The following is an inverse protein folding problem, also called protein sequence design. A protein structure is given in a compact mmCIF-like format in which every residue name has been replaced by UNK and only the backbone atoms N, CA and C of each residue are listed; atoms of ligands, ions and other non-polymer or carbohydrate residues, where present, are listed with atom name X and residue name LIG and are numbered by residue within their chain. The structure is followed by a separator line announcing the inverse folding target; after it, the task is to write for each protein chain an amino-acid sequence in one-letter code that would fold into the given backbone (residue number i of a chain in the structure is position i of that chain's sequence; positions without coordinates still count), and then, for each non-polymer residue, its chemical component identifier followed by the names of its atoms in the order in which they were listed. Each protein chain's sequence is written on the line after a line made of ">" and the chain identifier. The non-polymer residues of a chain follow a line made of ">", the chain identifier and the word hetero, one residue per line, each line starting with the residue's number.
data_IF_340243471450
#
_entry.id   IF_340243471450
#
_cell.length_a   1.000
_cell.length_b   1.000
_cell.length_c   1.000
_cell.angle_alpha   90.00
_cell.angle_beta   90.00
_cell.angle_gamma   90.00
#
_symmetry.space_group_name_H-M   'P 1'
#
loop_
_entity.id
_entity.type
_entity.pdbx_description
1 polymer ?
#
# COMPACT_ATOMS: atom_id res chain seq x y z
N UNK A 1 -3.81 -48.27 -40.45
CA UNK A 1 -3.72 -47.74 -39.73
C UNK A 1 -4.29 -46.90 -39.35
N UNK A 2 -4.60 -47.50 -37.67
CA UNK A 2 -5.62 -46.05 -37.20
C UNK A 2 -4.48 -45.29 -36.11
N UNK A 3 -5.03 -44.02 -36.75
CA UNK A 3 -4.47 -43.31 -35.87
C UNK A 3 -4.94 -42.72 -34.93
N UNK A 4 -4.41 -43.41 -33.96
CA UNK A 4 -5.35 -43.22 -31.94
C UNK A 4 -5.13 -41.93 -32.28
N UNK A 5 -6.53 -41.44 -31.14
CA UNK A 5 -6.48 -40.11 -30.76
C UNK A 5 -5.17 -39.26 -30.61
N UNK A 6 -5.36 -37.72 -30.60
CA UNK A 6 -4.03 -37.38 -30.10
C UNK A 6 -3.87 -37.18 -28.99
N UNK A 7 -2.71 -37.56 -28.38
CA UNK A 7 -2.09 -37.52 -26.96
C UNK A 7 -2.34 -36.15 -26.49
N UNK A 8 -2.92 -35.39 -25.77
CA UNK A 8 -3.36 -33.80 -25.02
C UNK A 8 -2.10 -33.77 -24.68
N UNK A 9 -1.59 -32.68 -25.38
CA UNK A 9 -0.46 -31.65 -24.97
C UNK A 9 -0.74 -30.91 -23.79
N UNK A 10 -0.70 -31.83 -22.29
CA UNK A 10 -0.74 -30.59 -20.99
C UNK A 10 0.05 -29.69 -20.97
N UNK A 11 1.30 -30.07 -20.83
CA UNK A 11 2.41 -28.80 -21.13
C UNK A 11 1.89 -27.38 -21.98
N UNK A 12 1.31 -27.73 -23.32
CA UNK A 12 1.11 -26.28 -23.91
C UNK A 12 -0.10 -26.01 -22.91
N UNK A 13 -0.75 -26.99 -22.71
CA UNK A 13 -2.78 -26.46 -22.52
C UNK A 13 -1.62 -25.64 -20.82
N UNK A 14 -1.01 -26.23 -20.21
CA UNK A 14 -0.44 -25.35 -18.87
C UNK A 14 -0.13 -24.09 -18.55
N UNK A 15 1.00 -23.85 -20.42
CA UNK A 15 1.70 -22.77 -20.21
C UNK A 15 0.14 -21.80 -21.21
N UNK A 16 -0.85 -22.32 -21.45
CA UNK A 16 -1.83 -21.41 -22.19
C UNK A 16 -2.97 -20.83 -20.82
N UNK A 17 -2.96 -21.50 -20.33
CA UNK A 17 -3.73 -21.32 -19.44
C UNK A 17 -3.20 -20.25 -18.12
N UNK A 18 -2.19 -20.45 -18.52
CA UNK A 18 -1.08 -19.22 -17.23
C UNK A 18 -0.81 -18.06 -18.30
N UNK A 19 -1.08 -18.33 -18.84
CA UNK A 19 -0.74 -16.58 -20.19
C UNK A 19 -1.93 -16.28 -20.02
N UNK A 20 -2.87 -16.98 -20.93
CA UNK A 20 -4.21 -16.37 -20.49
C UNK A 20 -4.89 -15.70 -19.09
N UNK A 21 -4.36 -16.46 -18.34
CA UNK A 21 -5.10 -15.97 -16.76
C UNK A 21 -3.97 -14.70 -16.42
N UNK A 22 -3.01 -14.53 -16.84
CA UNK A 22 -2.12 -13.48 -16.51
C UNK A 22 -2.67 -12.14 -16.93
N UNK A 23 -3.09 -12.54 -18.46
CA UNK A 23 -3.86 -11.64 -19.91
C UNK A 23 -5.14 -10.52 -19.03
N UNK A 24 -5.74 -12.01 -18.32
CA UNK A 24 -6.91 -11.37 -17.31
C UNK A 24 -6.79 -10.43 -16.64
N UNK A 25 -5.65 -10.39 -15.64
CA UNK A 25 -5.02 -9.72 -14.67
C UNK A 25 -4.66 -8.26 -14.85
N UNK A 26 -4.34 -8.32 -15.74
CA UNK A 26 -3.70 -7.23 -16.67
C UNK A 26 -4.70 -6.15 -17.55
N UNK A 27 -6.04 -6.99 -18.32
CA UNK A 27 -7.34 -6.41 -18.42
C UNK A 27 -7.52 -5.58 -17.24
N UNK A 28 -7.98 -6.58 -16.68
CA UNK A 28 -8.57 -6.04 -15.20
C UNK A 28 -7.77 -5.00 -14.49
N UNK A 29 -6.73 -4.83 -14.22
CA UNK A 29 -5.82 -3.52 -13.73
C UNK A 29 -5.82 -2.37 -14.78
N UNK A 30 -5.58 -2.36 -16.45
CA UNK A 30 -5.72 -1.07 -16.94
C UNK A 30 -7.69 -0.67 -17.59
N UNK A 31 -8.63 -1.85 -17.17
CA UNK A 31 -9.66 -1.11 -17.40
C UNK A 31 -10.27 -0.37 -15.58
N UNK A 32 -8.88 -0.52 -14.65
CA UNK A 32 -9.11 0.08 -13.23
C UNK A 32 -9.41 -0.58 -12.59
N UNK A 33 -10.84 -1.77 -12.79
CA UNK A 33 -11.36 -2.66 -11.58
C UNK A 33 -10.04 -3.45 -10.55
N UNK A 34 -8.71 -3.73 -11.15
CA UNK A 34 -7.66 -3.84 -10.03
C UNK A 34 -6.43 -2.02 -9.65
N UNK A 35 -7.12 -2.23 -8.65
CA UNK A 35 -5.61 -0.86 -8.56
C UNK A 35 -4.46 -1.36 -8.90
N UNK A 36 -3.27 -0.82 -9.48
CA UNK A 36 -2.06 -0.52 -9.68
C UNK A 36 -1.20 -1.54 -7.67
N UNK A 37 -1.43 -1.32 -7.24
CA UNK A 37 -1.43 -1.84 -5.60
C UNK A 37 -1.66 -3.15 -5.55
N UNK A 38 -2.46 -3.70 -6.34
CA UNK A 38 -2.28 -5.35 -6.65
C UNK A 38 -1.12 -6.23 -6.87
N UNK A 39 -0.40 -5.05 -7.84
CA UNK A 39 1.06 -5.86 -8.23
C UNK A 39 2.15 -6.23 -7.04
N UNK A 40 1.90 -5.11 -6.11
CA UNK A 40 2.53 -5.01 -4.99
C UNK A 40 1.89 -6.04 -4.53
N UNK A 41 1.10 -6.92 -4.15
CA UNK A 41 0.72 -8.19 -2.87
C UNK A 41 1.04 -9.07 -3.91
N UNK A 42 0.91 -9.09 -5.25
CA UNK A 42 1.22 -10.23 -6.00
C UNK A 42 2.47 -10.82 -6.21
N UNK A 43 3.57 -9.56 -6.30
CA UNK A 43 4.76 -9.95 -6.16
C UNK A 43 5.48 -10.59 -4.77
N UNK A 44 4.85 -10.55 -3.73
CA UNK A 44 4.98 -11.41 -2.51
C UNK A 44 4.51 -12.50 -2.51
N UNK A 45 3.68 -13.24 -4.10
CA UNK A 45 3.51 -14.29 -4.18
C UNK A 45 4.67 -15.09 -5.16
N UNK A 46 5.73 -14.78 -5.40
CA UNK A 46 6.88 -15.41 -5.91
C UNK A 46 7.31 -16.34 -5.47
N UNK A 47 6.84 -17.35 -4.56
CA UNK A 47 7.29 -18.50 -4.21
C UNK A 47 6.62 -19.27 -4.87
N UNK A 48 5.08 -19.23 -5.33
CA UNK A 48 4.06 -19.70 -6.21
C UNK A 48 4.39 -20.02 -7.29
N UNK A 49 5.58 -19.02 -7.87
CA UNK A 49 6.31 -19.30 -9.03
C UNK A 49 6.89 -20.26 -9.16
N UNK A 50 8.09 -20.58 -8.28
CA UNK A 50 9.00 -21.58 -8.12
C UNK A 50 8.23 -23.07 -7.82
N UNK A 51 7.37 -23.00 -7.22
CA UNK A 51 6.35 -24.28 -6.90
C UNK A 51 5.65 -24.81 -7.84
N UNK A 52 4.93 -23.37 -8.53
CA UNK A 52 5.00 -23.61 -10.26
C UNK A 52 5.49 -24.41 -10.96
N UNK A 53 6.53 -23.86 -11.11
CA UNK A 53 7.67 -24.61 -11.88
C UNK A 53 8.09 -25.95 -11.78
N UNK A 54 8.50 -26.24 -9.96
CA UNK A 54 9.00 -27.36 -9.21
C UNK A 54 7.98 -28.46 -9.81
N UNK A 55 6.33 -28.13 -9.64
CA UNK A 55 4.83 -29.02 -10.51
C UNK A 55 5.35 -29.75 -11.55
N UNK A 56 5.93 -28.47 -12.55
CA UNK A 56 5.54 -28.92 -14.02
C UNK A 56 6.92 -29.74 -14.11
N UNK A 57 8.24 -29.64 -13.30
CA UNK A 57 9.54 -30.45 -13.96
C UNK A 57 8.82 -31.75 -12.87
N UNK A 58 8.42 -31.98 -12.02
CA UNK A 58 7.86 -32.99 -11.52
C UNK A 58 7.20 -33.81 -12.06
N UNK A 59 5.86 -33.26 -12.79
CA UNK A 59 4.78 -33.96 -13.00
C UNK A 59 4.70 -34.21 -14.72
N UNK A 60 5.46 -33.61 -15.70
CA UNK A 60 5.86 -33.69 -16.84
C UNK A 60 6.28 -34.57 -17.44
N UNK A 61 7.07 -35.72 -16.45
CA UNK A 61 7.19 -37.15 -17.39
C UNK A 61 6.50 -38.25 -16.08
N UNK A 62 5.37 -37.56 -15.61
CA UNK A 62 4.81 -38.72 -14.62
C UNK A 62 3.56 -39.63 -15.67
N UNK A 63 2.69 -40.55 -14.67
CA UNK A 63 1.39 -41.11 -15.69
C UNK A 63 0.23 -40.13 -15.37
N UNK A 64 0.84 -39.76 -14.09
CA UNK A 64 0.03 -38.29 -14.45
C UNK A 64 -0.22 -36.63 -14.95
N UNK A 65 0.14 -36.49 -16.07
CA UNK A 65 -0.02 -35.75 -16.88
C UNK A 65 -0.16 -34.01 -16.95
N UNK A 66 -1.54 -34.40 -16.58
CA UNK A 66 -2.56 -33.36 -16.36
C UNK A 66 -2.35 -32.63 -14.73
N UNK A 67 -1.43 -33.03 -13.99
CA UNK A 67 -1.18 -32.57 -12.78
C UNK A 67 0.25 -31.25 -13.20
N UNK A 68 0.36 -31.20 -14.22
CA UNK A 68 1.09 -29.91 -14.66
C UNK A 68 -0.11 -28.66 -14.22
N UNK A 69 -1.19 -28.70 -14.93
CA UNK A 69 -2.06 -27.95 -14.51
C UNK A 69 -2.18 -27.36 -13.15
N UNK A 70 -2.17 -27.61 -12.24
CA UNK A 70 -1.76 -27.52 -10.66
C UNK A 70 -0.86 -26.27 -10.38
N UNK A 71 0.12 -26.44 -11.15
CA UNK A 71 1.17 -25.01 -11.01
C UNK A 71 0.73 -23.83 -11.58
N UNK A 72 0.58 -23.40 -12.88
CA UNK A 72 -0.79 -22.28 -13.15
C UNK A 72 -1.84 -22.01 -11.94
N UNK A 73 -2.85 -23.49 -11.73
CA UNK A 73 -3.91 -22.50 -11.03
C UNK A 73 -3.36 -22.27 -9.00
N UNK A 74 -2.49 -22.70 -9.09
CA UNK A 74 -1.92 -22.27 -7.60
C UNK A 74 -1.53 -20.95 -8.20
N UNK A 75 -0.98 -20.50 -8.63
CA UNK A 75 -0.48 -18.98 -9.32
C UNK A 75 -1.77 -18.37 -9.51
N UNK A 76 -2.50 -18.66 -10.05
CA UNK A 76 -3.82 -17.93 -10.31
C UNK A 76 -4.78 -17.91 -9.36
N UNK A 77 -4.62 -18.98 -8.72
CA UNK A 77 -5.47 -18.78 -7.02
C UNK A 77 -4.99 -17.86 -6.34
N UNK A 78 -3.64 -17.69 -6.01
CA UNK A 78 -2.86 -17.31 -5.45
C UNK A 78 -3.42 -15.26 -5.91
N UNK A 79 -3.07 -14.97 -6.74
CA UNK A 79 -3.65 -14.20 -7.60
C UNK A 79 -4.96 -13.58 -7.31
N UNK A 80 -5.70 -14.73 -7.50
CA UNK A 80 -6.91 -14.73 -7.48
C UNK A 80 -7.71 -13.92 -5.62
N UNK A 81 -7.29 -14.80 -4.60
CA UNK A 81 -7.14 -14.62 -3.25
C UNK A 81 -6.32 -12.98 -3.02
N UNK A 82 -5.66 -12.64 -3.88
CA UNK A 82 -4.69 -11.24 -3.36
C UNK A 82 -5.30 -10.39 -4.08
N UNK A 83 -6.46 -10.25 -5.05
CA UNK A 83 -7.15 -9.57 -5.75
C UNK A 83 -8.80 -9.20 -4.22
N UNK A 84 -9.15 -10.30 -4.22
CA UNK A 84 -9.75 -10.77 -2.77
C UNK A 84 -9.72 -10.01 -2.05
N UNK A 85 -8.64 -9.97 -1.17
CA UNK A 85 -7.95 -10.00 0.21
C UNK A 85 -7.60 -8.49 0.09
N UNK A 86 -7.01 -8.09 -1.04
CA UNK A 86 -6.94 -6.55 -0.92
C UNK A 86 -7.87 -5.42 -0.92
N UNK A 87 -9.12 -6.33 -0.53
CA UNK A 87 -10.11 -4.95 -0.03
C UNK A 87 -10.69 -5.19 1.43
N UNK A 88 -9.91 -5.93 2.02
CA UNK A 88 -10.21 -6.45 3.58
C UNK A 88 -9.11 -5.46 4.42
N UNK A 89 -9.13 -4.22 4.50
CA UNK A 89 -8.21 -3.87 5.37
C UNK A 89 -8.34 -3.83 7.04
N UNK A 90 -8.20 -4.95 7.50
CA UNK A 90 -8.76 -5.22 8.75
C UNK A 90 -7.26 -5.27 9.53
N UNK A 91 -7.22 -4.47 10.68
CA UNK A 91 -6.19 -3.74 11.30
C UNK A 91 -6.57 -5.04 12.01
N UNK A 92 -5.08 -6.06 12.67
CA UNK A 92 -4.87 -7.06 12.92
C UNK A 92 -4.12 -6.75 14.40
N UNK A 93 -4.39 -6.57 15.25
CA UNK A 93 -3.85 -5.82 16.37
C UNK A 93 -4.19 -4.67 17.48
N UNK A 94 -3.96 -4.45 18.77
CA UNK A 94 -3.77 -3.45 19.07
C UNK A 94 -2.95 -2.15 18.27
N UNK A 95 -3.85 -1.36 18.56
CA UNK A 95 -2.53 0.07 18.45
C UNK A 95 -1.80 0.37 19.83
N UNK A 96 -0.38 0.41 19.51
CA UNK A 96 0.38 1.18 20.41
C UNK A 96 0.32 2.40 20.17
N UNK A 97 0.72 3.56 20.99
CA UNK A 97 1.05 4.72 21.24
C UNK A 97 2.37 5.01 21.44
N UNK A 98 3.25 5.69 20.39
CA UNK A 98 4.24 5.81 20.86
C UNK A 98 4.65 7.04 21.66
N UNK A 99 3.66 7.90 21.64
CA UNK A 99 2.96 9.14 22.48
C UNK A 99 3.82 10.18 21.86
N UNK A 100 3.10 11.70 22.15
CA UNK A 100 4.08 12.57 21.67
C UNK A 100 4.88 12.71 21.86
N UNK A 101 5.64 12.78 20.62
CA UNK A 101 7.04 13.39 20.28
C UNK A 101 7.65 14.84 20.75
N UNK A 102 8.30 15.16 21.50
CA UNK A 102 8.44 16.71 22.38
C UNK A 102 9.32 17.28 21.01
N UNK A 103 8.63 18.74 20.97
CA UNK A 103 8.84 19.65 19.71
C UNK A 103 10.63 20.17 20.48
N UNK A 104 11.80 19.96 19.74
CA UNK A 104 13.16 20.58 20.12
C UNK A 104 12.64 21.89 20.32
N UNK A 105 13.70 22.44 20.78
CA UNK A 105 13.60 23.92 21.59
C UNK A 105 14.85 24.93 20.21
N UNK A 106 14.02 26.21 19.37
CA UNK A 106 14.39 26.61 18.20
C UNK A 106 14.00 26.11 17.03
N UNK A 107 13.43 24.94 17.05
CA UNK A 107 12.54 23.98 15.90
C UNK A 107 11.56 25.14 14.89
N UNK A 108 12.28 25.30 13.47
CA UNK A 108 11.45 26.35 13.15
C UNK A 108 10.36 25.39 11.82
N UNK A 109 11.13 24.43 11.42
CA UNK A 109 10.62 23.61 10.10
C UNK A 109 10.56 22.01 10.54
N UNK A 110 9.94 21.52 9.85
CA UNK A 110 9.75 19.96 10.13
C UNK A 110 10.47 19.32 8.73
N UNK A 111 11.09 18.11 9.05
CA UNK A 111 11.43 17.08 7.90
C UNK A 111 10.68 15.67 8.52
N UNK A 112 10.48 15.41 7.57
CA UNK A 112 10.19 13.73 7.64
C UNK A 112 10.68 12.42 7.21
N UNK A 113 11.69 12.15 7.70
CA UNK A 113 12.95 11.12 7.16
C UNK A 113 12.08 9.80 7.68
N UNK A 114 11.06 9.46 6.26
CA UNK A 114 10.12 7.63 6.18
C UNK A 114 10.84 6.75 5.48
N UNK A 115 11.76 5.70 6.53
CA UNK A 115 12.22 4.57 5.93
C UNK A 115 11.23 3.20 6.06
N UNK A 116 10.85 3.04 4.96
CA UNK A 116 9.62 1.66 5.41
C UNK A 116 10.24 0.27 4.31
N UNK A 117 9.40 -0.35 4.82
CA UNK A 117 9.41 -1.70 3.90
C UNK A 117 7.97 -2.39 3.81
N UNK A 118 7.35 -3.05 3.16
CA UNK A 118 5.70 -3.63 3.20
C UNK A 118 4.93 -3.01 4.22
N UNK A 119 5.00 -1.75 4.39
CA UNK A 119 4.31 -1.11 5.16
C UNK A 119 3.41 0.01 4.61
N UNK A 120 2.18 0.38 5.58
CA UNK A 120 1.33 1.10 5.42
C UNK A 120 1.41 2.43 6.63
N UNK A 121 1.73 3.88 5.14
CA UNK A 121 1.77 5.22 6.54
C UNK A 121 0.61 5.58 6.18
N UNK A 122 0.21 6.57 7.37
CA UNK A 122 -0.94 6.99 7.35
C UNK A 122 -0.26 8.74 7.78
N UNK A 123 0.15 9.76 7.10
CA UNK A 123 0.73 11.39 7.86
C UNK A 123 -0.82 12.10 7.79
N UNK A 124 -0.93 12.97 8.30
CA UNK A 124 -1.94 13.53 8.67
C UNK A 124 -1.34 14.79 9.27
N UNK A 125 -1.23 16.17 9.10
CA UNK A 125 -1.30 17.63 9.39
C UNK A 125 -2.67 17.59 10.41
N UNK A 126 -2.40 17.89 11.82
CA UNK A 126 -3.61 18.72 12.51
C UNK A 126 -3.10 19.10 13.49
N UNK A 127 -3.76 19.83 14.45
CA UNK A 127 -3.11 20.53 15.85
C UNK A 127 -2.87 19.38 16.43
N UNK A 128 -1.65 19.34 17.36
CA UNK A 128 -0.84 18.70 17.90
C UNK A 128 -0.84 19.58 19.77
N UNK A 129 -0.75 18.77 20.59
CA UNK A 129 -0.98 19.59 22.13
C UNK A 129 0.62 20.00 22.49
N UNK A 130 0.27 21.05 23.13
CA UNK A 130 1.36 21.81 23.13
C UNK A 130 2.67 21.13 23.50
N UNK A 131 3.61 21.38 22.49
CA UNK A 131 4.68 21.27 22.43
C UNK A 131 5.18 19.76 22.07
N UNK A 132 4.19 19.49 21.44
CA UNK A 132 4.48 18.54 20.68
C UNK A 132 4.72 18.67 19.19
N UNK A 133 5.78 17.95 18.67
CA UNK A 133 6.05 17.94 17.25
C UNK A 133 5.48 16.84 16.22
N UNK A 134 5.06 15.82 16.57
CA UNK A 134 4.24 14.56 16.01
C UNK A 134 4.07 13.66 16.89
N UNK A 135 2.61 13.08 16.43
CA UNK A 135 2.25 11.69 17.31
C UNK A 135 2.13 11.08 17.07
N UNK A 136 2.75 9.81 17.20
CA UNK A 136 2.76 8.35 16.46
C UNK A 136 2.07 7.55 16.90
N UNK A 137 0.94 6.46 16.18
CA UNK A 137 0.47 5.56 16.51
C UNK A 137 0.77 4.18 15.66
N UNK A 138 1.51 2.55 16.15
CA UNK A 138 1.53 1.61 15.49
C UNK A 138 1.08 0.38 15.94
N UNK A 139 0.40 -0.28 14.75
CA UNK A 139 0.26 -1.40 14.38
C UNK A 139 1.48 -2.50 14.42
N UNK A 140 2.23 -2.94 15.32
CA UNK A 140 3.71 -3.82 15.13
C UNK A 140 3.40 -4.75 15.22
N UNK A 141 3.78 -5.86 14.62
CA UNK A 141 4.08 -7.51 15.14
C UNK A 141 5.09 -8.09 15.66
N UNK A 142 6.21 -7.61 15.01
CA UNK A 142 7.99 -8.32 15.27
C UNK A 142 8.49 -7.35 15.06
N UNK A 143 8.19 -6.19 14.53
CA UNK A 143 9.60 -5.49 14.06
C UNK A 143 10.51 -4.44 15.44
N UNK A 144 11.62 -3.81 14.99
CA UNK A 144 12.29 -3.18 15.75
C UNK A 144 12.00 -2.01 14.91
N UNK A 145 11.43 -1.32 14.63
CA UNK A 145 10.52 -0.07 14.37
C UNK A 145 11.43 1.10 15.19
N UNK A 146 12.20 2.26 14.72
CA UNK A 146 12.77 3.22 15.31
C UNK A 146 12.22 4.32 14.54
N UNK A 147 11.31 5.00 16.14
CA UNK A 147 10.87 6.36 15.99
C UNK A 147 11.84 7.37 16.54
N UNK A 148 12.60 8.45 16.32
CA UNK A 148 13.22 9.43 16.44
C UNK A 148 13.23 10.88 16.36
N UNK A 149 13.51 11.96 17.02
CA UNK A 149 13.44 13.31 16.55
C UNK A 149 14.59 13.56 17.12
N UNK A 150 15.64 14.50 15.56
CA UNK A 150 16.68 15.41 16.10
C UNK A 150 16.23 16.18 15.64
N UNK A 151 17.47 17.68 16.57
CA UNK A 151 17.63 18.77 15.23
C UNK A 151 18.60 18.91 14.69
N UNK A 152 18.54 19.65 13.71
CA UNK A 152 19.82 19.82 13.20
C UNK A 152 19.54 21.31 12.32
N UNK A 153 20.32 21.95 13.09
CA UNK A 153 19.86 23.43 13.41
C UNK A 153 18.15 23.94 13.62
N UNK A 154 17.67 24.77 12.44
CA UNK A 154 16.36 25.09 12.53
C UNK A 154 15.49 23.85 12.65
N UNK A 155 15.96 22.96 11.98
CA UNK A 155 15.04 21.68 11.61
C UNK A 155 14.64 20.73 12.46
N UNK A 156 13.89 20.02 13.08
CA UNK A 156 13.25 19.15 13.76
C UNK A 156 13.38 18.26 12.24
N UNK A 157 13.80 17.11 12.01
CA UNK A 157 13.71 15.94 11.84
C UNK A 157 13.28 14.90 12.65
N UNK A 158 12.15 14.09 12.36
CA UNK A 158 11.27 12.92 12.63
C UNK A 158 11.56 12.16 11.39
N UNK A 159 12.77 11.04 12.48
CA UNK A 159 12.80 9.46 11.47
C UNK A 159 12.15 8.93 12.09
N UNK A 160 11.33 8.04 11.04
CA UNK A 160 10.78 6.93 11.05
C UNK A 160 11.91 5.53 10.20
N UNK A 161 12.34 4.56 10.69
CA UNK A 161 12.91 3.18 9.74
C UNK A 161 12.32 2.40 10.51
N UNK A 162 11.19 1.58 9.70
CA UNK A 162 10.87 0.37 10.10
C UNK A 162 11.12 -0.56 8.75
N UNK A 163 12.11 -0.37 8.56
CA UNK A 163 13.08 -1.73 7.33
C UNK A 163 12.99 -2.78 8.25
N UNK A 164 12.20 -3.61 8.23
CA UNK A 164 12.20 -4.93 8.74
C UNK A 164 13.95 -6.14 8.38
N UNK A 165 14.57 -6.28 9.69
CA UNK A 165 15.67 -7.13 9.45
C UNK A 165 15.52 -8.43 9.13
N UNK A 166 14.31 -8.49 9.12
CA UNK A 166 14.58 -10.69 9.42
C UNK A 166 13.21 -10.69 7.99
N UNK A 167 13.90 -11.26 7.23
CA UNK A 167 13.39 -12.44 6.16
C UNK A 167 12.52 -11.53 5.25
N UNK A 168 12.83 -12.09 4.03
CA UNK A 168 12.24 -11.42 2.60
C UNK A 168 10.96 -11.77 2.44
N UNK A 169 9.89 -12.44 3.23
CA UNK A 169 9.08 -13.00 3.25
C UNK A 169 7.94 -12.16 3.55
N UNK A 170 7.16 -11.01 3.38
CA UNK A 170 6.00 -9.78 3.51
C UNK A 170 4.72 -10.68 3.39
N UNK A 171 4.50 -11.55 4.48
CA UNK A 171 3.01 -12.16 3.79
C UNK A 171 1.79 -11.09 3.73
N UNK A 172 1.23 -11.55 2.49
CA UNK A 172 -0.19 -10.87 2.28
C UNK A 172 -0.95 -10.68 3.49
N UNK A 173 -1.36 -9.24 3.81
CA UNK A 173 -2.43 -8.71 5.04
C UNK A 173 -1.99 -8.84 6.51
N UNK A 174 -0.71 -8.75 6.38
CA UNK A 174 0.32 -8.53 7.82
C UNK A 174 1.23 -7.74 7.69
N UNK A 175 0.61 -6.15 7.26
CA UNK A 175 1.53 -5.27 6.98
C UNK A 175 1.59 -4.74 8.45
N UNK A 176 2.75 -3.92 8.69
CA UNK A 176 2.75 -2.99 9.97
C UNK A 176 2.13 -1.53 9.30
N UNK A 177 1.30 -0.85 10.21
CA UNK A 177 0.44 0.34 10.06
C UNK A 177 0.97 1.18 10.85
N UNK A 178 1.39 2.86 10.31
CA UNK A 178 1.42 3.82 10.71
C UNK A 178 0.89 4.45 10.30
N UNK A 179 0.09 5.23 11.72
CA UNK A 179 -0.25 6.48 11.69
C UNK A 179 0.91 7.85 12.42
N UNK A 180 1.30 8.73 11.72
CA UNK A 180 1.36 10.17 12.38
C UNK A 180 1.07 11.19 11.79
N UNK A 181 0.50 12.31 13.32
CA UNK A 181 0.09 13.20 13.08
C UNK A 181 1.24 14.31 13.03
N UNK A 182 1.29 15.49 12.48
CA UNK A 182 2.07 16.30 12.33
C UNK A 182 1.65 18.15 12.59
N UNK A 183 2.03 18.48 13.25
CA UNK A 183 1.88 20.18 13.30
C UNK A 183 1.42 20.87 12.06
N UNK A 184 0.41 21.85 11.89
CA UNK A 184 0.06 22.58 10.79
C UNK A 184 0.69 24.12 10.71
N UNK A 185 1.53 23.96 11.69
CA UNK A 185 1.38 25.64 12.09
C UNK A 185 3.23 25.81 11.28
N UNK A 186 4.22 24.89 11.49
CA UNK A 186 5.24 24.71 10.98
C UNK A 186 5.44 24.24 9.18
N UNK A 187 6.27 24.78 8.77
CA UNK A 187 6.52 24.71 7.41
C UNK A 187 7.26 23.13 7.28
N UNK A 188 6.54 22.51 6.70
CA UNK A 188 6.53 21.11 6.45
C UNK A 188 7.35 20.37 5.02
N UNK A 189 8.35 19.60 5.19
CA UNK A 189 8.95 18.84 4.20
C UNK A 189 9.02 17.21 4.55
N UNK A 190 8.99 16.44 3.23
CA UNK A 190 9.17 14.79 3.56
C UNK A 190 9.94 14.17 2.32
N UNK A 191 10.49 13.02 3.21
CA UNK A 191 11.39 11.95 2.40
C UNK A 191 10.90 10.68 2.65
N UNK A 192 10.24 10.13 1.59
CA UNK A 192 10.00 8.73 1.75
C UNK A 192 10.75 7.60 0.89
N UNK A 193 11.43 7.07 1.75
CA UNK A 193 11.58 5.98 1.06
C UNK A 193 11.73 4.26 1.04
N UNK A 194 11.70 3.37 0.38
CA UNK A 194 11.87 1.91 0.72
C UNK A 194 11.66 1.15 -0.44
N UNK A 195 10.44 0.41 -0.18
CA UNK A 195 9.73 -0.86 -1.04
C UNK A 195 8.22 -1.53 -0.10
N UNK A 196 7.78 -1.50 -1.25
CA UNK A 196 6.32 -2.02 -1.02
C UNK A 196 5.94 -1.19 -0.02
N UNK A 197 5.62 -0.09 -0.54
CA UNK A 197 5.04 0.60 1.26
C UNK A 197 3.62 1.58 0.33
N UNK A 198 2.91 1.36 1.11
CA UNK A 198 1.07 2.47 0.95
C UNK A 198 1.07 3.21 1.42
N UNK A 199 1.48 4.80 1.04
CA UNK A 199 1.16 5.51 1.72
C UNK A 199 0.00 7.03 1.78
N UNK A 200 -0.20 7.75 2.69
CA UNK A 200 -0.89 8.41 2.07
C UNK A 200 -1.02 9.41 3.12
N UNK A 201 -0.81 10.78 2.32
CA UNK A 201 -0.21 12.04 3.17
C UNK A 201 -1.65 13.07 2.87
N UNK A 202 -2.25 13.09 4.01
CA UNK A 202 -3.35 14.54 4.31
C UNK A 202 -2.22 16.03 4.95
N UNK A 203 -1.97 16.54 4.14
CA UNK A 203 -1.21 17.34 4.64
C UNK A 203 -2.11 18.87 3.95
N UNK A 204 -3.25 18.99 3.85
CA UNK A 204 -4.26 19.98 3.30
C UNK A 204 -4.22 21.07 4.45
N UNK A 205 -3.50 21.09 5.51
CA UNK A 205 -3.50 22.20 6.08
C UNK A 205 -1.92 22.27 6.79
N UNK A 206 -1.29 21.85 6.49
CA UNK A 206 0.14 22.37 7.13
C UNK A 206 1.09 23.26 6.00
N UNK A 207 1.89 24.27 5.81
CA UNK A 207 3.18 24.98 5.56
C UNK A 207 3.44 23.59 4.62
N UNK A 208 3.33 23.34 3.63
CA UNK A 208 4.00 22.43 2.64
C UNK A 208 5.04 22.99 2.22
N UNK A 209 6.03 22.63 2.19
CA UNK A 209 7.84 23.09 1.59
C UNK A 209 8.11 22.06 0.70
N UNK A 210 7.90 21.03 0.61
CA UNK A 210 8.29 20.01 -0.84
C UNK A 210 8.41 18.72 -0.17
N UNK A 211 8.79 17.55 -1.01
CA UNK A 211 8.63 16.24 -0.82
C UNK A 211 9.31 15.72 -1.79
N UNK A 212 10.06 14.13 -1.51
CA UNK A 212 10.55 13.61 -2.36
C UNK A 212 10.18 12.06 -1.82
N UNK A 213 9.61 11.18 -2.69
CA UNK A 213 9.40 9.67 -2.95
C UNK A 213 10.86 9.11 -3.58
N UNK A 214 11.12 7.72 -2.72
CA UNK A 214 12.44 7.40 -3.61
C UNK A 214 12.26 5.85 -3.43
N UNK A 215 12.11 5.31 -4.03
CA UNK A 215 11.98 3.65 -3.94
C UNK A 215 11.37 2.67 -5.50
N UNK A 216 10.79 1.49 -4.57
CA UNK A 216 11.02 0.70 -5.39
C UNK A 216 9.17 0.04 -4.89
N UNK A 217 7.79 -0.12 -6.08
CA UNK A 217 6.54 -0.35 -5.51
C UNK A 217 6.07 0.56 -4.88
N UNK A 218 6.11 2.22 -4.53
CA UNK A 218 5.23 2.90 -3.67
C UNK A 218 4.50 3.34 -4.30
N UNK A 219 3.24 3.56 -3.45
CA UNK A 219 1.75 3.64 -4.20
C UNK A 219 1.42 4.93 -2.79
N UNK A 220 1.60 6.60 -3.29
CA UNK A 220 1.60 7.29 -2.21
C UNK A 220 0.63 8.16 -2.84
N UNK A 221 -0.35 8.49 -1.91
CA UNK A 221 -1.48 9.55 -2.30
C UNK A 221 -1.23 10.98 -1.41
N UNK A 222 -1.30 12.36 -1.71
CA UNK A 222 -0.94 13.31 -1.51
C UNK A 222 -1.93 14.17 -1.69
N UNK A 223 -2.57 14.38 -0.59
CA UNK A 223 -3.48 15.76 -0.60
C UNK A 223 -2.85 17.23 -0.28
N UNK A 224 -2.74 17.92 -1.08
CA UNK A 224 -2.27 18.79 -1.18
C UNK A 224 -2.74 20.53 -0.16
N UNK A 225 -1.90 21.34 0.22
CA UNK A 225 -2.82 22.70 0.36
C UNK A 225 -2.49 23.66 -1.01
N UNK A 226 -3.04 24.57 -1.18
CA UNK A 226 -2.49 25.60 -1.82
C UNK A 226 -1.68 26.54 -1.27
N UNK A 227 -0.72 26.89 -2.56
CA UNK A 227 1.10 27.53 -1.89
C UNK A 227 1.03 28.82 -2.62
N UNK A 228 1.61 29.57 -1.88
CA UNK A 228 2.05 31.14 -2.53
C UNK A 228 3.33 31.45 -2.84
N UNK A 229 3.93 30.14 -2.91
CA UNK A 229 5.48 30.29 -3.58
C UNK A 229 5.32 28.87 -4.18
N UNK A 230 6.31 28.68 -5.80
CA UNK A 230 6.76 26.92 -6.31
C UNK A 230 7.03 26.06 -5.53
N UNK A 231 6.25 25.40 -5.51
CA UNK A 231 6.59 23.62 -4.13
C UNK A 231 7.42 22.80 -5.37
N UNK A 232 8.53 22.20 -4.84
CA UNK A 232 8.69 20.78 -5.42
C UNK A 232 8.60 19.51 -5.02
N UNK A 233 8.07 19.00 -5.66
CA UNK A 233 7.89 17.20 -5.38
C UNK A 233 9.14 16.55 -6.64
N UNK A 234 9.42 15.57 -6.15
CA UNK A 234 9.92 14.63 -6.74
C UNK A 234 10.30 13.22 -6.44
N UNK A 235 10.18 12.61 -7.95
CA UNK A 235 9.40 10.90 -7.66
C UNK A 235 10.82 10.32 -8.05
N UNK A 236 11.02 9.47 -7.48
CA UNK A 236 12.45 8.42 -8.19
C UNK A 236 12.11 7.16 -7.61
N UNK A 237 12.46 6.12 -8.90
CA UNK A 237 12.66 4.50 -8.59
C UNK A 237 12.04 3.93 -9.63
N UNK A 238 11.26 3.04 -9.53
CA UNK A 238 10.88 1.58 -10.25
C UNK A 238 9.10 1.57 -9.97
N UNK A 239 8.11 1.49 -10.70
CA UNK A 239 7.09 0.73 -10.71
C UNK A 239 6.26 2.11 -9.23
N UNK A 240 6.42 3.26 -9.11
CA UNK A 240 5.76 4.47 -8.08
C UNK A 240 4.59 5.24 -9.18
N UNK A 241 3.47 5.01 -7.71
CA UNK A 241 2.42 5.27 -8.20
C UNK A 241 2.13 6.78 -7.25
N UNK A 242 2.06 7.95 -7.56
CA UNK A 242 1.80 9.11 -7.30
C UNK A 242 0.41 9.74 -7.58
N UNK A 243 -0.22 9.84 -6.85
CA UNK A 243 -1.63 10.62 -6.50
C UNK A 243 -1.57 12.02 -6.05
N UNK A 244 -2.17 12.64 -6.62
CA UNK A 244 -1.86 14.14 -6.17
C UNK A 244 -2.96 14.87 -5.93
N UNK A 245 -4.13 15.33 -4.92
CA UNK A 245 -4.70 16.09 -5.00
C UNK A 245 -4.70 17.29 -4.26
N UNK A 246 -5.16 18.29 -5.17
CA UNK A 246 -4.79 19.76 -4.85
C UNK A 246 -6.29 20.41 -5.20
N UNK A 247 -6.66 21.90 -4.54
CA UNK A 247 -7.38 22.81 -3.95
C UNK A 247 -7.22 22.93 -6.04
N UNK A 248 -8.60 23.34 -6.54
CA UNK A 248 -8.95 23.73 -7.60
C UNK A 248 -8.47 25.00 -7.75
N UNK A 249 -7.61 25.72 -9.01
CA UNK A 249 -7.09 26.85 -9.51
C UNK A 249 -5.60 26.49 -9.09
N UNK A 250 -5.02 25.42 -7.96
CA UNK A 250 -3.84 25.21 -8.06
C UNK A 250 -3.00 24.91 -9.24
N UNK A 251 -1.75 25.57 -9.84
CA UNK A 251 -1.15 25.34 -10.81
C UNK A 251 -0.40 24.13 -10.82
N UNK A 252 -0.59 22.81 -11.19
CA UNK A 252 0.59 21.72 -10.85
C UNK A 252 1.17 21.46 -12.87
N UNK A 253 2.52 20.83 -12.39
CA UNK A 253 3.24 20.77 -13.72
C UNK A 253 3.76 19.74 -13.37
N UNK A 254 3.44 18.66 -14.38
CA UNK A 254 4.55 17.58 -14.22
C UNK A 254 5.80 17.68 -14.92
N UNK A 255 7.13 17.21 -14.63
CA UNK A 255 8.34 17.39 -15.73
C UNK A 255 8.52 15.21 -15.52
N UNK A 256 9.21 15.00 -16.62
CA UNK A 256 9.40 13.55 -16.35
C UNK A 256 10.76 13.23 -17.62
N UNK A 257 11.94 12.72 -16.80
CA UNK A 257 12.66 12.65 -17.89
C UNK A 257 12.58 10.99 -17.97
N UNK A 258 11.96 10.30 -17.71
CA UNK A 258 11.67 8.36 -17.95
C UNK A 258 10.86 8.27 -18.90
N UNK A 259 11.89 7.88 -19.94
CA UNK A 259 11.38 6.84 -20.98
C UNK A 259 11.46 5.68 -21.07
N UNK A 260 10.89 4.61 -21.54
CA UNK A 260 9.62 5.19 -22.67
C UNK A 260 8.38 4.77 -21.68
N UNK A 261 8.38 4.83 -20.65
CA UNK A 261 7.00 3.97 -19.78
C UNK A 261 6.26 4.48 -18.34
N UNK A 262 6.99 5.92 -18.48
CA UNK A 262 6.18 6.74 -17.27
C UNK A 262 4.69 7.19 -17.94
N UNK A 263 3.43 7.01 -17.03
CA UNK A 263 2.38 7.22 -17.45
C UNK A 263 2.24 8.82 -16.40
N UNK A 264 1.77 9.86 -17.50
CA UNK A 264 1.53 10.81 -16.27
C UNK A 264 0.09 11.33 -16.72
N UNK A 265 -1.22 11.59 -16.45
CA UNK A 265 -2.43 11.72 -16.43
C UNK A 265 -2.34 13.45 -16.01
N UNK A 266 -2.62 14.51 -17.49
CA UNK A 266 -2.90 15.04 -16.57
C UNK A 266 -1.59 16.20 -16.60
N UNK A 267 -0.84 16.50 -17.35
CA UNK A 267 0.57 17.37 -17.57
C UNK A 267 0.72 18.82 -16.82
N UNK A 268 -0.73 19.25 -16.89
CA UNK A 268 -0.34 20.29 -16.41
C UNK A 268 -2.56 20.95 -15.83
N UNK A 269 -2.34 21.30 -15.17
CA UNK A 269 -3.61 21.95 -14.48
C UNK A 269 -3.36 23.14 -13.67
N UNK A 270 -4.45 23.78 -13.91
CA UNK A 270 -4.37 24.98 -13.39
C UNK A 270 -4.04 26.11 -14.24
N UNK A 271 -4.06 27.52 -13.66
CA UNK A 271 -3.68 28.88 -14.54
C UNK A 271 -2.15 29.24 -14.29
N UNK A 272 -2.04 29.48 -15.84
CA UNK A 272 -0.42 29.90 -15.93
C UNK A 272 -0.09 30.91 -14.85
N UNK A 273 1.17 31.06 -14.71
CA UNK A 273 1.53 32.23 -13.99
C UNK A 273 1.41 32.64 -12.24
N UNK A 274 0.19 31.54 -11.61
CA UNK A 274 -0.10 31.44 -10.19
C UNK A 274 1.18 30.28 -9.20
N UNK A 275 1.73 30.73 -8.21
CA UNK A 275 2.17 29.98 -7.58
C UNK A 275 1.73 28.51 -7.71
N UNK A 276 2.70 27.44 -7.58
CA UNK A 276 2.23 25.82 -7.83
C UNK A 276 2.88 24.88 -7.41
N UNK A 277 2.55 23.47 -8.13
CA UNK A 277 3.41 22.42 -7.54
C UNK A 277 4.21 21.89 -9.13
N UNK A 278 5.61 22.14 -9.36
CA UNK A 278 6.03 21.05 -9.92
C UNK A 278 6.64 19.64 -9.74
N UNK A 279 6.47 18.69 -10.16
CA UNK A 279 6.33 17.24 -9.56
C UNK A 279 7.37 16.76 -10.95
N UNK A 280 8.51 16.15 -10.85
CA UNK A 280 10.00 15.94 -11.33
C UNK A 280 9.54 14.28 -11.23
N UNK A 281 9.06 13.56 -12.16
CA UNK A 281 9.32 11.94 -12.52
C UNK A 281 10.63 11.56 -13.25
N UNK A 282 11.42 10.89 -12.37
CA UNK A 282 12.90 9.93 -12.23
C UNK A 282 12.53 8.62 -12.24
N UNK A 283 13.01 7.37 -13.31
CA UNK A 283 13.10 6.59 -13.08
C UNK A 283 12.02 5.56 -14.51
N UNK A 284 11.21 4.60 -14.03
CA UNK A 284 10.82 3.70 -14.92
C UNK A 284 9.81 3.14 -14.58
N UNK A 285 8.09 3.01 -15.42
CA UNK A 285 7.18 2.60 -14.49
C UNK A 285 6.63 3.35 -13.72
N UNK A 286 6.98 4.69 -13.88
CA UNK A 286 5.91 5.60 -12.78
C UNK A 286 4.69 5.85 -13.25
N UNK A 287 3.74 6.07 -12.26
CA UNK A 287 2.55 6.49 -12.56
C UNK A 287 2.27 8.02 -12.03
N UNK A 288 1.48 9.19 -12.64
CA UNK A 288 1.80 10.49 -11.75
C UNK A 288 -0.03 10.44 -12.55
N UNK A 289 -1.26 10.80 -11.49
CA UNK A 289 -2.36 11.38 -11.40
C UNK A 289 -2.42 12.46 -10.54
N UNK A 290 -2.85 13.38 -11.48
CA UNK A 290 -3.72 14.79 -10.67
C UNK A 290 -4.78 14.81 -10.53
N UNK A 291 -5.21 15.32 -9.41
CA UNK A 291 -6.63 15.61 -8.83
C UNK A 291 -6.95 16.29 -8.50
N UNK A 292 -8.08 17.47 -8.93
CA UNK A 292 -8.58 18.61 -8.48
C UNK A 292 -9.54 18.42 -7.50
N UNK A 293 -9.82 18.92 -6.20
CA UNK A 293 -10.58 18.81 -5.38
C UNK A 293 -11.14 20.16 -5.17
N UNK A 294 -12.60 20.31 -5.12
CA UNK A 294 -13.40 21.58 -4.45
C UNK A 294 -12.87 21.94 -3.07
N UNK A 295 -12.03 23.36 -2.98
CA UNK A 295 -11.83 23.63 -1.41
C UNK A 295 -12.91 23.21 -0.70
N UNK A 296 -12.52 22.80 0.45
CA UNK A 296 -13.51 22.77 1.71
C UNK A 296 -13.90 24.32 2.33
N UNK A 297 -15.26 24.69 2.34
CA UNK A 297 -15.33 25.61 3.07
C UNK A 297 -14.89 26.12 4.14
N UNK A 298 -14.08 27.61 4.57
CA UNK A 298 -13.13 27.93 5.37
C UNK A 298 -14.35 27.32 6.68
N UNK A 299 -15.12 27.77 6.99
CA UNK A 299 -15.89 27.75 8.09
C UNK A 299 -16.92 26.09 8.14
N UNK A 300 -16.16 25.03 7.27
CA UNK A 300 -17.13 24.01 7.80
C UNK A 300 -16.24 23.37 9.13
N UNK A 301 -17.16 22.95 10.02
CA UNK A 301 -16.77 22.13 11.18
C UNK A 301 -16.16 21.44 10.68
N UNK A 302 -15.07 20.75 11.45
CA UNK A 302 -14.52 19.00 11.26
C UNK A 302 -15.51 18.44 11.42
N UNK A 303 -15.92 16.89 10.36
CA UNK A 303 -16.64 16.28 9.98
C UNK A 303 -16.43 15.24 11.86
N UNK A 304 -17.96 15.56 12.09
CA UNK A 304 -17.76 14.44 13.47
C UNK A 304 -16.62 13.33 13.70
N UNK A 305 -16.05 12.77 15.32
CA UNK A 305 -15.30 11.96 15.18
C UNK A 305 -15.91 10.60 14.40
N UNK A 306 -15.68 9.78 13.89
CA UNK A 306 -15.95 8.85 13.68
C UNK A 306 -16.72 7.78 14.75
N UNK A 307 -17.78 7.56 14.57
CA UNK A 307 -18.53 6.79 16.52
C UNK A 307 -17.49 5.90 16.20
N UNK A 308 -17.29 5.31 17.47
CA UNK A 308 -16.40 4.06 18.20
C UNK A 308 -17.04 3.26 17.21
N UNK A 309 -16.71 2.27 16.49
CA UNK A 309 -17.27 1.13 15.90
C UNK A 309 -18.48 0.50 17.67
N UNK A 310 -19.48 0.17 17.47
CA UNK A 310 -20.75 0.03 18.01
C UNK A 310 -19.94 -1.46 18.56
N UNK A 311 -20.33 -1.79 19.57
CA UNK A 311 -20.44 -2.87 20.42
C UNK A 311 -20.46 -4.53 19.11
N UNK A 312 -19.28 -4.59 19.10
CA UNK A 312 -19.43 -6.00 18.03
C UNK A 312 -21.20 -6.81 18.28
N UNK A 313 -21.20 -7.42 17.57
CA UNK A 313 -22.68 -8.16 17.88
C UNK A 313 -22.25 -9.47 18.60
N UNK A 314 -23.21 -9.22 20.27
CA UNK A 314 -23.02 -10.11 21.07
C UNK A 314 -22.75 -11.18 20.13
N UNK A 315 -21.62 -12.31 19.94
CA UNK A 315 -21.85 -13.77 19.43
C UNK A 315 -23.18 -14.37 20.24
N UNK A 316 -24.51 -14.82 19.78
CA UNK A 316 -25.08 -15.44 20.07
C UNK A 316 -24.53 -16.65 20.60
N UNK A 317 -24.84 -17.20 21.81
CA UNK A 317 -24.27 -18.35 22.38
C UNK A 317 -24.31 -19.29 21.36
N UNK A 318 -23.59 -20.22 21.05
CA UNK A 318 -24.12 -21.23 20.08
C UNK A 318 -24.91 -22.36 20.61
N UNK A 319 -26.31 -22.87 19.71
CA UNK A 319 -26.79 -23.64 20.76
C UNK A 319 -26.11 -25.00 21.38
N UNK A 320 -26.09 -24.86 22.58
CA UNK A 320 -25.50 -26.22 22.94
C UNK A 320 -26.02 -27.62 22.27
N UNK A 321 -24.62 -28.30 21.62
CA UNK A 321 -24.86 -29.54 20.99
C UNK A 321 -25.39 -30.46 21.97
N UNK A 322 -26.92 -30.82 21.19
CA UNK A 322 -28.11 -31.85 21.73
C UNK A 322 -27.21 -32.86 22.25
N UNK A 323 -27.11 -33.89 23.46
CA UNK A 323 -26.25 -34.32 23.65
C UNK A 323 -26.78 -36.00 22.40
N UNK A 324 -25.45 -36.43 21.75
CA UNK A 324 -25.33 -37.60 21.33
C UNK A 324 -26.35 -38.62 21.73
N UNK A 325 -27.49 -39.75 20.61
CA UNK A 325 -28.10 -40.93 20.89
C UNK A 325 -27.37 -41.69 21.62
N UNK A 326 -27.36 -42.70 22.60
CA UNK A 326 -26.67 -43.25 23.08
C UNK A 326 -26.50 -45.06 22.23
N UNK A 327 -25.08 -44.98 22.21
CA UNK A 327 -24.49 -46.13 21.14
C UNK A 327 -25.93 -47.53 21.17
N UNK A 328 -25.91 -48.16 20.32
CA UNK A 328 -26.86 -49.49 20.26
C UNK A 328 -26.01 -50.45 20.84
N UNK A 329 -26.32 -50.93 22.01
CA UNK A 329 -25.90 -52.03 22.69
C UNK A 329 -25.37 -53.43 21.55
N UNK A 330 -24.39 -54.31 21.84
CA UNK A 330 -23.67 -54.47 21.18
C UNK A 330 -24.40 -56.04 21.44
N UNK A 331 -24.54 -56.82 20.70
CA UNK A 331 -25.40 -58.04 20.62
C UNK A 331 -23.94 -59.25 21.58
N UNK A 332 -24.90 -59.90 22.76
CA UNK A 332 -24.62 -60.96 23.26
C UNK A 332 -24.50 -62.07 22.37
N UNK A 333 -23.37 -62.71 22.20
CA UNK A 333 -22.67 -63.96 21.57
C UNK A 333 -22.59 -65.14 22.41
N UNK A 334 -23.68 -65.74 22.90
CA UNK A 334 -23.96 -66.77 23.66
C UNK A 334 -23.25 -67.97 22.55
#
# INVERSE_FOLDING_TARGET
>A
MSDGPPKADWKRAADGVGMAGIAVFLLLNTTGVLPWSFWMEAIALWPLLIMSAGIKIAFERTRAPWLVLLGPALVLGGLAWVATGARTDIPVGPWKSEGPLPRPEGAKRVNLDLKLFGSRLSVTARELEQGALADARSIERHSSASLSVKREDDVARVRLDATERHGVVVLPGRRQRWELGVPTELPLSYELGGAMVRSRFDLSRSRFEGGRVNGVFLATQLTLPAVEAPVKLSVNGVFNMLRVSVPEGTPVRVRGTGFPFNAVKRRVVGEEGRPGYEIQVDGIFNAVVIETRQAAPADAPPPPPEAPPGPAPERRPKPEAEPAPPAPSAPVRG
#
